data_IF_640060391404
#
_entry.id   IF_640060391404
#
_cell.length_a   1.000
_cell.length_b   1.000
_cell.length_c   1.000
_cell.angle_alpha   90.00
_cell.angle_beta   90.00
_cell.angle_gamma   90.00
#
_symmetry.space_group_name_H-M   'P 1'
#
loop_
_entity.id
_entity.type
_entity.pdbx_description
1 polymer ?
#
# COMPACT_ATOMS: atom_id res chain seq x y z
N UNK A 1 68.27 -28.15 -14.59
CA UNK A 1 67.93 -27.58 -16.33
C UNK A 1 66.95 -27.07 -16.24
N UNK A 2 67.12 -26.18 -16.55
CA UNK A 2 65.62 -25.15 -16.31
C UNK A 2 65.39 -23.61 -15.10
N UNK A 3 66.80 -22.76 -15.73
CA UNK A 3 66.62 -21.60 -14.91
C UNK A 3 65.65 -20.69 -15.24
N UNK A 4 65.50 -19.39 -14.51
CA UNK A 4 65.48 -18.20 -14.53
C UNK A 4 63.94 -17.60 -14.32
N UNK A 5 64.06 -16.66 -13.35
CA UNK A 5 64.26 -15.47 -13.30
C UNK A 5 63.35 -14.57 -14.56
N UNK A 6 62.68 -13.61 -13.98
CA UNK A 6 62.73 -12.43 -12.93
C UNK A 6 61.59 -11.38 -13.52
N UNK A 7 60.62 -10.94 -12.36
CA UNK A 7 61.21 -9.57 -11.49
C UNK A 7 60.68 -8.04 -12.48
N UNK A 8 60.17 -7.40 -11.16
CA UNK A 8 59.93 -5.58 -11.82
C UNK A 8 59.30 -5.87 -13.41
N UNK A 9 58.19 -4.32 -13.31
CA UNK A 9 58.79 -2.91 -12.72
C UNK A 9 57.36 -2.69 -13.00
N UNK A 10 56.99 -1.14 -12.33
CA UNK A 10 55.94 -0.31 -12.54
C UNK A 10 56.75 1.24 -12.78
N UNK A 11 56.32 1.66 -13.79
CA UNK A 11 56.43 3.19 -13.36
C UNK A 11 54.94 4.65 -13.96
N UNK A 12 54.94 5.28 -13.33
CA UNK A 12 53.65 6.33 -13.42
C UNK A 12 54.56 7.15 -14.83
N UNK A 13 53.25 7.68 -15.22
CA UNK A 13 53.60 9.49 -15.36
C UNK A 13 53.10 9.78 -16.98
N UNK A 14 52.05 10.65 -17.15
CA UNK A 14 52.01 12.22 -17.47
C UNK A 14 52.19 11.96 -19.49
N UNK A 15 51.51 13.15 -19.99
CA UNK A 15 50.45 13.75 -19.83
C UNK A 15 48.78 13.94 -20.38
N UNK A 16 48.19 14.25 -21.32
CA UNK A 16 48.43 15.22 -22.16
C UNK A 16 47.24 15.81 -22.50
N UNK A 17 47.23 17.01 -23.76
CA UNK A 17 45.92 18.17 -23.79
C UNK A 17 45.42 17.57 -25.26
N UNK A 18 43.97 17.70 -25.10
CA UNK A 18 43.93 19.28 -26.34
C UNK A 18 42.31 19.64 -25.60
N UNK A 19 42.21 20.88 -25.84
CA UNK A 19 40.52 21.79 -25.38
C UNK A 19 39.53 21.71 -26.88
N UNK A 20 38.28 21.51 -26.05
CA UNK A 20 37.15 22.43 -27.27
C UNK A 20 35.63 22.51 -26.43
N UNK A 21 35.20 24.01 -26.54
CA UNK A 21 34.15 24.10 -26.22
C UNK A 21 33.85 25.77 -26.98
N UNK A 22 33.28 26.51 -27.11
CA UNK A 22 31.57 26.12 -27.31
C UNK A 22 31.44 26.53 -28.91
N UNK A 23 30.18 27.27 -28.89
CA UNK A 23 29.52 28.60 -28.74
C UNK A 23 28.16 28.70 -28.29
N UNK A 24 27.64 29.43 -27.31
CA UNK A 24 26.49 30.57 -27.43
C UNK A 24 26.30 31.32 -28.30
N UNK A 25 25.10 31.31 -28.72
CA UNK A 25 24.45 32.87 -28.91
C UNK A 25 23.32 33.18 -28.16
N UNK A 26 23.16 34.40 -28.04
CA UNK A 26 23.01 35.22 -26.60
C UNK A 26 21.41 36.41 -26.99
N UNK A 27 20.55 36.64 -25.85
CA UNK A 27 19.67 37.33 -26.34
C UNK A 27 18.74 37.85 -27.57
N UNK A 28 17.20 37.49 -26.75
CA UNK A 28 16.68 39.27 -26.26
C UNK A 28 15.84 38.91 -24.83
N UNK A 29 16.16 39.76 -24.49
CA UNK A 29 15.20 40.22 -23.38
C UNK A 29 14.59 42.00 -23.20
N UNK A 30 13.45 41.32 -23.71
CA UNK A 30 11.92 42.04 -23.75
C UNK A 30 10.66 42.09 -22.50
N UNK A 31 11.17 43.60 -22.03
CA UNK A 31 10.16 43.56 -20.73
C UNK A 31 9.01 43.93 -21.79
N UNK A 32 7.58 43.46 -20.99
CA UNK A 32 6.36 44.01 -20.56
C UNK A 32 5.56 42.88 -19.86
N UNK A 33 5.08 43.82 -19.10
CA UNK A 33 3.90 43.43 -18.30
C UNK A 33 2.15 43.11 -18.55
N UNK A 34 1.86 42.53 -18.53
CA UNK A 34 0.39 42.46 -19.26
C UNK A 34 0.05 40.94 -17.97
N UNK A 35 -0.60 41.32 -17.03
CA UNK A 35 -1.98 40.17 -16.01
C UNK A 35 -2.53 40.10 -16.53
N UNK A 36 -2.50 38.91 -17.00
CA UNK A 36 -3.31 37.87 -17.10
C UNK A 36 -4.23 36.96 -15.84
N UNK A 37 -4.87 37.61 -15.14
CA UNK A 37 -6.05 37.34 -14.37
C UNK A 37 -6.67 36.79 -14.97
N UNK A 38 -6.46 35.45 -15.61
CA UNK A 38 -8.40 34.76 -16.34
C UNK A 38 -7.94 33.46 -15.78
N UNK A 39 -7.97 33.90 -14.41
CA UNK A 39 -8.74 32.39 -13.53
C UNK A 39 -10.64 32.08 -14.18
N UNK A 40 -9.94 31.09 -14.56
CA UNK A 40 -10.79 29.88 -15.19
C UNK A 40 -12.05 29.41 -13.98
N UNK A 41 -13.15 30.28 -14.23
CA UNK A 41 -14.15 29.85 -12.92
C UNK A 41 -15.00 28.69 -12.65
N UNK A 42 -14.10 27.85 -13.48
CA UNK A 42 -14.71 26.43 -13.59
C UNK A 42 -13.56 25.03 -13.16
N UNK A 43 -12.34 25.99 -12.65
CA UNK A 43 -11.11 25.28 -11.59
C UNK A 43 -11.25 25.75 -10.28
N UNK A 44 -12.29 25.59 -9.68
CA UNK A 44 -12.38 24.95 -8.16
C UNK A 44 -11.30 24.30 -7.92
N UNK A 45 -10.48 24.07 -8.23
CA UNK A 45 -8.99 23.43 -7.69
C UNK A 45 -8.96 23.13 -6.01
N UNK A 46 -10.29 23.22 -5.47
CA UNK A 46 -9.99 23.32 -4.09
C UNK A 46 -9.25 21.82 -3.71
N UNK A 47 -8.11 22.08 -2.56
CA UNK A 47 -7.53 20.52 -2.54
C UNK A 47 -9.01 19.86 -1.50
N UNK A 48 -9.13 18.72 -2.41
CA UNK A 48 -10.28 17.62 -1.77
C UNK A 48 -9.38 17.30 -0.48
N UNK A 49 -10.02 17.12 0.89
CA UNK A 49 -9.13 16.99 2.06
C UNK A 49 -8.60 15.63 1.98
N UNK A 50 -7.11 15.65 1.71
CA UNK A 50 -6.45 14.41 1.89
C UNK A 50 -6.85 13.41 2.92
N UNK A 51 -7.58 14.03 3.85
CA UNK A 51 -7.56 12.45 5.02
C UNK A 51 -8.94 11.65 3.98
N UNK A 52 -8.38 10.69 5.15
CA UNK A 52 -9.63 9.90 5.52
C UNK A 52 -9.44 8.78 4.38
N UNK A 53 -8.43 8.18 3.69
CA UNK A 53 -8.53 6.69 3.29
C UNK A 53 -7.32 6.19 3.41
N UNK A 54 -6.24 6.63 4.18
CA UNK A 54 -4.67 5.72 4.77
C UNK A 54 -4.82 4.49 5.45
N UNK A 55 -6.77 4.73 6.01
CA UNK A 55 -6.62 3.19 7.51
C UNK A 55 -7.62 2.09 5.83
N UNK A 56 -6.81 1.13 6.87
CA UNK A 56 -7.58 0.30 6.88
C UNK A 56 -9.60 0.18 6.91
N UNK A 57 -10.51 -0.01 6.47
CA UNK A 57 -12.24 0.11 6.18
C UNK A 57 -12.31 -1.30 7.26
N UNK A 58 -11.48 -2.14 7.95
CA UNK A 58 -11.84 -3.23 8.62
C UNK A 58 -11.15 -2.78 9.99
N UNK A 59 -10.05 -2.68 9.76
CA UNK A 59 -9.38 -2.83 11.38
C UNK A 59 -9.28 -1.47 11.90
N UNK A 60 -9.20 -0.24 10.86
CA UNK A 60 -8.80 1.02 11.63
C UNK A 60 -7.61 1.21 11.59
N UNK A 61 -6.35 0.58 10.97
CA UNK A 61 -4.88 1.02 10.98
C UNK A 61 -4.37 0.86 9.55
N UNK A 62 -2.94 1.16 9.55
CA UNK A 62 -2.27 1.56 8.16
C UNK A 62 -2.43 0.20 7.66
N UNK A 63 -2.78 0.61 6.09
CA UNK A 63 -2.65 -0.96 5.35
C UNK A 63 -1.36 -1.79 5.78
N UNK A 64 -1.44 -3.24 5.84
CA UNK A 64 -0.72 -4.67 6.02
C UNK A 64 -0.97 -4.94 4.90
N UNK A 65 0.01 -4.78 3.71
CA UNK A 65 -0.34 -6.06 2.41
C UNK A 65 -1.71 -5.76 1.88
N UNK A 66 -2.18 -4.16 1.28
CA UNK A 66 -3.44 -4.61 1.17
C UNK A 66 -3.72 -4.90 -0.10
N UNK A 67 -5.11 -5.80 -0.50
CA UNK A 67 -5.88 -6.28 -1.63
C UNK A 67 -6.69 -5.16 -2.15
N UNK A 68 -7.00 -5.32 -3.47
CA UNK A 68 -7.98 -4.60 -3.83
C UNK A 68 -8.69 -6.02 -4.13
N UNK A 69 -10.33 -5.90 -4.11
CA UNK A 69 -11.08 -6.08 -3.89
C UNK A 69 -12.01 -6.42 -5.12
N UNK A 70 -12.88 -6.41 -5.88
CA UNK A 70 -13.66 -6.61 -6.72
C UNK A 70 -14.31 -5.50 -7.15
N UNK A 71 -14.28 -4.56 -6.21
CA UNK A 71 -15.46 -3.48 -5.93
C UNK A 71 -14.36 -2.18 -5.87
N UNK A 72 -12.76 -2.67 -6.65
CA UNK A 72 -11.95 -1.85 -6.36
C UNK A 72 -11.36 -1.34 -5.05
N UNK A 73 -12.20 -1.13 -4.09
CA UNK A 73 -11.77 -0.98 -2.62
C UNK A 73 -10.57 -1.54 -1.83
N UNK A 74 -9.33 -1.40 -1.08
CA UNK A 74 -8.51 -1.55 -0.35
C UNK A 74 -8.34 -2.73 0.41
N UNK A 75 -7.98 -3.31 0.92
CA UNK A 75 -7.98 -4.27 2.45
C UNK A 75 -7.31 -5.00 3.01
N UNK A 76 -6.91 -4.92 3.77
CA UNK A 76 -5.18 -6.05 4.35
C UNK A 76 -5.92 -7.39 4.10
N UNK A 77 -4.90 -7.89 3.80
CA UNK A 77 -4.51 -9.26 3.75
C UNK A 77 -5.03 -10.24 4.96
N UNK A 78 -4.76 -9.82 5.83
CA UNK A 78 -5.25 -10.43 7.20
C UNK A 78 -6.74 -9.66 7.62
N UNK A 79 -7.28 -9.28 7.16
CA UNK A 79 -8.77 -8.70 7.58
C UNK A 79 -9.77 -9.52 6.72
N UNK A 80 -9.19 -9.66 5.49
CA UNK A 80 -9.55 -10.32 3.90
C UNK A 80 -9.58 -12.10 4.69
N UNK A 81 -8.90 -12.00 5.31
CA UNK A 81 -8.53 -14.21 6.18
C UNK A 81 -9.44 -13.81 7.35
N UNK A 82 -9.25 -12.59 8.69
CA UNK A 82 -10.99 -12.60 8.90
C UNK A 82 -11.65 -12.54 9.24
N UNK A 83 -12.43 -12.10 7.78
CA UNK A 83 -13.27 -11.99 7.09
C UNK A 83 -13.51 -13.60 6.54
N UNK A 84 -13.03 -13.86 5.86
CA UNK A 84 -13.39 -15.69 5.49
C UNK A 84 -13.49 -16.25 7.00
N UNK A 85 -12.77 -16.19 8.33
CA UNK A 85 -13.14 -16.63 9.20
C UNK A 85 -14.60 -16.78 9.63
N UNK A 86 -14.98 -15.84 9.50
CA UNK A 86 -16.39 -15.22 10.32
C UNK A 86 -16.34 -14.46 11.38
N UNK A 87 -14.74 -13.95 11.38
CA UNK A 87 -14.77 -13.43 12.54
C UNK A 87 -15.00 -12.46 13.50
N UNK A 88 -16.32 -11.86 12.29
CA UNK A 88 -17.36 -10.44 12.54
C UNK A 88 -18.61 -10.28 12.95
N UNK A 89 -19.29 -11.75 12.29
CA UNK A 89 -20.57 -11.99 12.42
C UNK A 89 -20.64 -12.42 14.22
N UNK A 90 -20.07 -12.65 14.82
CA UNK A 90 -20.52 -12.67 16.58
C UNK A 90 -20.23 -11.70 17.52
N UNK A 91 -20.09 -10.16 16.81
CA UNK A 91 -20.40 -9.61 17.83
C UNK A 91 -21.38 -8.16 17.26
N UNK A 92 -22.08 -8.76 16.38
CA UNK A 92 -22.91 -8.00 16.64
C UNK A 92 -24.44 -8.48 16.95
N UNK A 93 -24.39 -9.87 17.38
CA UNK A 93 -25.88 -10.49 18.15
C UNK A 93 -25.60 -11.04 19.45
N UNK A 94 -25.28 -10.00 20.30
CA UNK A 94 -24.96 -9.93 22.10
C UNK A 94 -25.95 -9.26 22.24
N UNK A 95 -26.00 -7.90 22.12
CA UNK A 95 -27.00 -6.80 22.76
C UNK A 95 -28.53 -6.38 22.13
N UNK A 96 -29.59 -6.86 22.12
CA UNK A 96 -31.03 -6.68 21.78
C UNK A 96 -32.02 -7.56 22.13
N UNK A 97 -31.84 -8.54 23.23
CA UNK A 97 -32.83 -9.67 22.85
C UNK A 97 -34.21 -8.87 24.26
N UNK A 98 -34.35 -7.77 24.65
CA UNK A 98 -35.30 -7.36 25.84
C UNK A 98 -36.14 -6.58 25.44
N UNK A 99 -36.89 -6.72 23.91
CA UNK A 99 -38.10 -5.97 23.88
C UNK A 99 -39.36 -6.55 23.86
N UNK A 100 -40.91 -6.29 24.46
CA UNK A 100 -42.20 -7.15 24.52
C UNK A 100 -42.50 -7.56 22.99
N UNK A 101 -43.40 -8.68 22.91
CA UNK A 101 -44.01 -8.45 21.60
C UNK A 101 -45.75 -7.73 21.33
N UNK A 102 -45.70 -7.14 20.62
CA UNK A 102 -46.67 -6.18 20.13
C UNK A 102 -46.90 -5.62 18.73
N UNK A 103 -47.37 -6.26 18.05
CA UNK A 103 -48.46 -5.82 16.62
C UNK A 103 -47.97 -4.35 16.01
N UNK A 104 -47.16 -4.32 15.09
CA UNK A 104 -48.07 -3.97 13.90
C UNK A 104 -46.90 -3.69 12.95
N UNK A 105 -47.44 -3.54 11.29
CA UNK A 105 -47.26 -4.37 10.11
C UNK A 105 -46.76 -2.82 9.49
N UNK A 106 -44.98 -3.25 9.36
CA UNK A 106 -44.43 -2.96 8.27
C UNK A 106 -43.24 -3.55 8.46
N UNK A 107 -43.15 -4.30 7.11
CA UNK A 107 -41.75 -5.44 7.07
C UNK A 107 -41.03 -4.36 6.51
N UNK A 108 -39.98 -3.64 7.35
CA UNK A 108 -38.77 -2.58 6.64
C UNK A 108 -37.94 -4.63 6.56
N UNK A 109 -37.02 -4.46 5.69
CA UNK A 109 -36.38 -5.39 4.55
C UNK A 109 -35.23 -6.42 6.09
N UNK A 110 -35.66 -7.13 6.87
CA UNK A 110 -34.83 -7.40 7.77
C UNK A 110 -33.76 -8.60 7.07
N UNK A 111 -32.68 -7.67 6.69
CA UNK A 111 -31.53 -8.31 5.75
C UNK A 111 -31.28 -9.24 6.94
N UNK A 112 -31.92 -10.58 7.32
CA UNK A 112 -31.18 -11.36 7.51
C UNK A 112 -30.18 -11.97 6.67
N UNK A 113 -28.94 -11.36 6.78
CA UNK A 113 -28.33 -11.76 6.12
C UNK A 113 -27.68 -13.45 5.90
N UNK A 114 -28.08 -13.44 4.49
CA UNK A 114 -28.04 -14.92 4.10
C UNK A 114 -26.47 -15.38 4.19
N UNK A 115 -25.70 -16.38 5.20
CA UNK A 115 -24.51 -16.75 5.66
C UNK A 115 -23.74 -16.06 4.07
N UNK A 116 -22.45 -15.60 4.23
CA UNK A 116 -21.79 -15.47 2.73
C UNK A 116 -21.31 -16.59 2.34
N UNK A 117 -21.47 -16.93 1.03
CA UNK A 117 -21.06 -18.44 0.82
C UNK A 117 -19.70 -18.34 0.56
N UNK A 118 -19.04 -19.81 1.02
CA UNK A 118 -17.88 -20.09 1.64
C UNK A 118 -16.80 -19.58 0.76
N UNK A 119 -15.75 -18.87 0.62
CA UNK A 119 -15.00 -18.09 -0.01
C UNK A 119 -15.57 -16.45 -0.81
N UNK A 120 -16.78 -16.43 -0.09
CA UNK A 120 -16.74 -14.66 -0.48
C UNK A 120 -16.87 -13.95 0.45
N UNK A 121 -16.67 -12.81 0.59
CA UNK A 121 -16.30 -11.42 1.65
C UNK A 121 -17.22 -10.50 1.04
N UNK A 122 -17.48 -9.60 1.84
CA UNK A 122 -18.64 -7.87 1.48
C UNK A 122 -17.35 -6.86 2.15
N UNK A 123 -17.33 -6.01 0.72
CA UNK A 123 -16.47 -4.84 1.30
C UNK A 123 -16.89 -4.33 2.11
N UNK A 124 -16.55 -4.01 3.23
CA UNK A 124 -17.13 -2.89 4.44
C UNK A 124 -17.32 -1.50 3.91
N UNK A 125 -16.99 -0.88 2.15
CA UNK A 125 -17.62 0.80 1.88
C UNK A 125 -18.75 0.49 1.21
N UNK A 126 -19.21 -0.36 0.50
CA UNK A 126 -19.57 -0.63 -0.59
C UNK A 126 -21.23 -1.59 -0.41
N UNK A 127 -20.57 -2.70 0.10
CA UNK A 127 -20.89 -3.81 0.54
C UNK A 127 -21.10 -5.02 -0.52
N UNK A 128 -20.98 -4.62 -1.68
CA UNK A 128 -20.34 -5.20 -2.83
C UNK A 128 -19.83 -6.77 -2.41
N UNK A 129 -20.06 -7.92 -2.85
CA UNK A 129 -19.60 -9.18 -2.68
C UNK A 129 -18.24 -9.63 -3.48
N UNK A 130 -17.75 -10.29 -2.85
CA UNK A 130 -15.90 -9.97 -4.02
C UNK A 130 -15.36 -11.75 -3.48
N UNK A 131 -15.65 -12.00 -4.63
CA UNK A 131 -15.14 -14.09 -4.53
C UNK A 131 -13.68 -14.14 -4.51
N UNK A 132 -13.03 -14.23 -3.35
CA UNK A 132 -11.40 -14.75 -2.79
C UNK A 132 -11.46 -16.12 -3.12
N UNK A 133 -12.52 -16.89 -2.45
CA UNK A 133 -12.23 -18.56 -2.51
C UNK A 133 -12.46 -19.14 -1.46
N UNK A 134 -12.27 -20.37 -0.79
CA UNK A 134 -12.01 -20.83 0.16
C UNK A 134 -10.99 -21.63 0.99
N UNK A 135 -9.75 -20.55 0.72
CA UNK A 135 -8.57 -21.18 1.16
C UNK A 135 -7.72 -19.50 0.94
N UNK A 136 -7.28 -19.47 2.25
CA UNK A 136 -6.22 -18.27 2.38
C UNK A 136 -5.63 -17.90 1.13
N UNK A 137 -4.86 -19.08 0.43
CA UNK A 137 -4.04 -19.44 -0.57
C UNK A 137 -4.48 -18.50 -1.59
N UNK A 138 -5.90 -18.36 -1.86
CA UNK A 138 -6.06 -17.41 -2.71
C UNK A 138 -6.21 -15.60 -2.31
N UNK A 139 -6.61 -15.19 -1.58
CA UNK A 139 -6.18 -13.81 -0.88
C UNK A 139 -4.55 -13.91 -1.18
N UNK A 140 -3.62 -14.26 -1.03
CA UNK A 140 -2.58 -14.09 -1.44
C UNK A 140 -1.90 -13.82 -2.69
N UNK A 141 -2.96 -14.69 -3.67
CA UNK A 141 -2.94 -14.60 -5.19
C UNK A 141 -4.55 -13.58 -5.70
N UNK A 142 -4.77 -12.45 -4.78
CA UNK A 142 -5.62 -11.43 -5.04
C UNK A 142 -4.60 -10.24 -5.53
N UNK A 143 -4.75 -8.92 -6.27
CA UNK A 143 -3.79 -7.91 -6.46
C UNK A 143 -3.90 -7.14 -5.23
N UNK A 144 -2.39 -7.05 -5.28
CA UNK A 144 -1.66 -6.14 -4.56
C UNK A 144 -2.09 -4.73 -4.56
N UNK A 145 -2.43 -3.54 -3.81
CA UNK A 145 -2.89 -2.00 -3.86
C UNK A 145 -1.42 -1.84 -3.50
N UNK A 146 -0.09 -1.53 -4.86
CA UNK A 146 1.08 -0.82 -5.03
C UNK A 146 0.63 0.65 -3.95
N UNK A 147 -0.61 1.69 -4.56
CA UNK A 147 -0.46 2.68 -4.45
C UNK A 147 -1.20 3.28 -2.68
N UNK A 148 -1.48 2.47 -1.95
CA UNK A 148 -1.55 2.48 -0.40
C UNK A 148 -0.54 2.00 0.21
N UNK A 149 0.15 0.79 -0.72
CA UNK A 149 1.93 0.75 -0.12
C UNK A 149 2.60 1.60 -0.49
N UNK A 150 2.85 2.48 -1.51
CA UNK A 150 3.49 3.78 -1.53
C UNK A 150 2.98 4.91 -0.39
N UNK A 151 2.37 4.98 -0.20
CA UNK A 151 1.69 5.52 0.86
C UNK A 151 2.29 5.48 1.82
N UNK A 152 2.13 4.45 2.63
CA UNK A 152 2.69 3.99 3.31
C UNK A 152 4.53 3.82 3.96
N UNK A 153 5.00 4.04 2.58
CA UNK A 153 6.51 3.70 2.56
C UNK A 153 7.11 5.40 2.97
N UNK A 154 6.23 6.45 2.74
CA UNK A 154 6.86 7.68 2.66
C UNK A 154 6.44 8.27 4.53
N UNK A 155 5.58 7.24 5.07
CA UNK A 155 5.62 7.53 6.58
C UNK A 155 6.97 7.30 7.15
N UNK A 156 7.79 8.57 7.36
CA UNK A 156 9.25 8.95 8.24
C UNK A 156 9.38 8.17 9.43
N UNK A 157 8.88 6.90 9.78
CA UNK A 157 9.60 6.67 10.82
C UNK A 157 9.99 5.13 11.39
N UNK A 158 10.78 4.72 12.26
CA UNK A 158 11.07 3.39 12.56
C UNK A 158 10.10 2.18 12.61
N UNK A 159 10.14 1.93 11.16
CA UNK A 159 9.47 0.40 11.03
C UNK A 159 10.25 -0.97 11.68
N UNK A 160 9.29 -1.20 12.12
CA UNK A 160 8.90 -2.98 12.73
C UNK A 160 9.07 -4.15 11.68
N UNK A 161 9.80 -5.11 11.82
CA UNK A 161 9.33 -6.33 11.48
C UNK A 161 8.10 -6.86 11.14
N UNK A 162 7.76 -7.51 10.65
CA UNK A 162 5.94 -7.41 10.63
C UNK A 162 6.09 -9.61 10.50
N UNK A 163 7.77 -9.79 10.08
CA UNK A 163 7.88 -11.50 10.23
C UNK A 163 8.05 -12.25 11.47
N UNK A 164 7.95 -11.34 12.11
CA UNK A 164 8.14 -11.91 13.95
C UNK A 164 7.32 -11.34 14.67
N UNK A 165 7.14 -12.37 15.73
CA UNK A 165 6.78 -11.93 16.89
C UNK A 165 7.07 -10.80 18.19
N UNK A 166 7.97 -10.66 18.13
CA UNK A 166 9.37 -9.60 18.79
C UNK A 166 9.27 -8.32 18.11
N UNK A 167 8.72 -7.70 17.18
CA UNK A 167 8.98 -6.78 16.42
C UNK A 167 9.59 -6.07 16.13
N UNK A 168 10.98 -6.53 16.35
CA UNK A 168 12.01 -6.05 16.03
C UNK A 168 12.62 -4.40 15.69
N UNK A 169 13.19 -3.93 15.42
CA UNK A 169 13.55 -3.26 14.32
C UNK A 169 13.96 -3.59 12.50
N UNK A 170 12.94 -3.25 11.72
CA UNK A 170 13.15 -2.93 10.44
C UNK A 170 14.51 -2.78 9.78
N UNK A 171 15.36 -3.41 9.30
CA UNK A 171 16.19 -3.00 8.67
C UNK A 171 16.29 -3.31 7.00
N UNK A 172 15.61 -4.04 6.36
CA UNK A 172 15.01 -4.03 5.22
C UNK A 172 13.48 -4.43 5.16
N UNK A 173 12.95 -4.23 4.03
CA UNK A 173 11.67 -4.76 3.08
C UNK A 173 12.19 -5.65 2.13
N UNK A 174 11.09 -6.75 2.11
CA UNK A 174 11.27 -7.56 1.11
C UNK A 174 9.92 -7.47 -0.21
N UNK A 175 10.57 -7.43 -1.41
CA UNK A 175 9.84 -6.58 -2.21
C UNK A 175 8.13 -7.61 -2.98
N UNK A 176 8.41 -9.31 -2.32
CA UNK A 176 7.80 -10.28 -3.00
C UNK A 176 6.96 -10.21 -1.95
N UNK A 177 6.96 -10.60 -0.26
CA UNK A 177 6.48 -10.31 0.35
C UNK A 177 5.74 -9.17 1.03
N UNK A 178 6.10 -8.02 0.81
CA UNK A 178 5.87 -6.33 1.35
C UNK A 178 5.77 -6.30 3.07
N UNK A 179 7.29 -7.12 3.51
CA UNK A 179 6.86 -7.08 5.31
C UNK A 179 8.11 -6.58 5.02
N UNK A 180 8.38 -5.68 6.24
CA UNK A 180 9.64 -5.56 7.07
C UNK A 180 10.27 -6.59 7.56
N UNK A 181 11.11 -6.53 7.67
CA UNK A 181 12.47 -7.57 8.63
C UNK A 181 13.17 -7.17 9.14
N UNK A 182 13.56 -7.80 10.41
CA UNK A 182 14.54 -7.48 11.12
C UNK A 182 15.57 -8.60 10.95
N UNK A 183 16.46 -8.23 11.52
CA UNK A 183 18.26 -8.58 10.82
C UNK A 183 17.92 -10.33 11.20
N UNK A 184 17.76 -11.08 11.87
CA UNK A 184 17.08 -12.25 12.09
C UNK A 184 15.93 -12.94 10.90
N UNK A 185 15.34 -12.32 10.72
CA UNK A 185 14.04 -12.70 9.78
C UNK A 185 14.41 -12.26 8.37
N UNK A 186 15.50 -11.35 7.95
CA UNK A 186 16.47 -11.30 6.41
C UNK A 186 16.67 -12.50 6.77
N UNK A 187 17.44 -12.83 7.36
CA UNK A 187 18.47 -14.30 6.94
C UNK A 187 17.78 -15.58 7.26
N UNK A 188 16.78 -15.37 7.63
CA UNK A 188 15.93 -17.10 7.11
C UNK A 188 14.93 -16.90 6.29
N UNK A 189 14.58 -15.76 5.22
CA UNK A 189 13.68 -15.30 4.29
C UNK A 189 14.15 -15.65 2.95
#
# INVERSE_FOLDING_TARGET
MGDQNGRLDSPQSQEAEKSASPPSLDRSRENEAVRSDTSSPLLNTEPLPLDDQSHCPYCHHDFRKPRVLDCLHSMCEDCIIAQLDGRRDAQKTSDQDKRNPTDCELEAPKCKERPTPPGVIRCPICAQESHVGNDVRYVHTMLLDYVRLAENEEAVGERRCRACKSEQPAIAVCKQCQSDLCSNCLTAH
#
